data_IF_331232475366
#
_entry.id   IF_331232475366
#
_cell.length_a   1.000
_cell.length_b   1.000
_cell.length_c   1.000
_cell.angle_alpha   90.00
_cell.angle_beta   90.00
_cell.angle_gamma   90.00
#
_symmetry.space_group_name_H-M   'P 1'
#
loop_
_entity.id
_entity.type
_entity.pdbx_description
1 polymer ?
#
# COMPACT_ATOMS: atom_id res chain seq x y z
N UNK A 1 -17.15 2.17 13.56
CA UNK A 1 -17.33 0.66 12.53
C UNK A 1 -16.18 0.31 11.97
N UNK A 2 -15.76 -0.22 11.91
CA UNK A 2 -14.58 -0.97 10.95
C UNK A 2 -14.87 -0.85 9.43
N UNK A 3 -14.18 0.52 9.07
CA UNK A 3 -14.32 0.21 7.95
C UNK A 3 -13.74 -1.08 6.87
N UNK A 4 -14.89 -1.45 6.14
CA UNK A 4 -14.34 -2.44 5.25
C UNK A 4 -13.61 -2.13 4.05
N UNK A 5 -12.58 -2.40 4.49
CA UNK A 5 -11.22 -1.67 2.93
C UNK A 5 -12.38 -1.92 1.61
N UNK A 6 -11.73 -0.71 1.14
CA UNK A 6 -12.69 -0.34 -0.37
C UNK A 6 -12.29 -1.37 -1.10
N UNK A 7 -11.11 -2.29 -1.01
CA UNK A 7 -10.19 -3.04 -1.83
C UNK A 7 -10.98 -4.55 -1.46
N UNK A 8 -11.53 -5.30 -2.47
CA UNK A 8 -11.75 -6.57 -2.29
C UNK A 8 -10.83 -7.60 -1.61
N UNK A 9 -11.21 -8.54 -0.57
CA UNK A 9 -10.62 -9.22 -0.41
C UNK A 9 -9.50 -10.45 -1.27
N UNK A 10 -9.98 -10.67 -2.05
CA UNK A 10 -9.11 -11.13 -3.35
C UNK A 10 -7.83 -10.39 -3.90
N UNK A 11 -8.40 -8.87 -3.69
CA UNK A 11 -7.75 -8.08 -4.86
C UNK A 11 -6.45 -8.05 -3.11
N UNK A 12 -6.18 -7.82 -1.98
CA UNK A 12 -6.14 -7.82 -1.14
C UNK A 12 -4.76 -8.79 -0.90
N UNK A 13 -6.04 -9.94 -1.10
CA UNK A 13 -4.99 -11.30 -0.85
C UNK A 13 -3.82 -11.32 -1.81
N UNK A 14 -4.22 -11.39 -3.05
CA UNK A 14 -3.27 -11.17 -4.34
C UNK A 14 -2.22 -10.17 -4.32
N UNK A 15 -2.23 -8.98 -3.38
CA UNK A 15 -1.19 -7.96 -3.17
C UNK A 15 0.13 -8.57 -2.23
N UNK A 16 -0.55 -9.13 -1.29
CA UNK A 16 -0.09 -9.53 -0.11
C UNK A 16 0.98 -10.64 -0.30
N UNK A 17 0.45 -11.73 -1.07
CA UNK A 17 1.16 -12.63 -2.42
C UNK A 17 2.79 -11.99 -3.06
N UNK A 18 2.27 -10.71 -3.69
CA UNK A 18 3.30 -10.13 -4.28
C UNK A 18 4.00 -9.45 -3.45
N UNK A 19 4.19 -9.21 -2.20
CA UNK A 19 4.50 -8.69 -1.29
C UNK A 19 4.56 -9.12 0.10
N UNK A 20 5.46 -10.19 0.24
CA UNK A 20 5.64 -10.99 1.19
C UNK A 20 6.16 -10.67 2.68
N UNK A 21 6.81 -10.23 2.43
CA UNK A 21 7.46 -9.38 3.66
C UNK A 21 7.83 -8.25 3.71
N UNK A 22 6.22 -7.57 3.56
CA UNK A 22 6.31 -6.51 3.81
C UNK A 22 4.47 -5.99 4.41
N UNK A 23 4.86 -4.64 5.61
CA UNK A 23 4.00 -3.83 5.54
C UNK A 23 3.36 -3.03 4.71
N UNK A 24 1.76 -3.77 4.89
CA UNK A 24 1.10 -2.47 3.40
C UNK A 24 0.01 -1.81 4.40
N UNK A 25 0.18 -0.31 4.18
CA UNK A 25 -0.63 0.51 4.74
C UNK A 25 -1.49 1.07 4.43
N UNK A 26 -2.66 1.40 4.48
CA UNK A 26 -3.94 1.83 3.91
C UNK A 26 -4.12 3.27 4.05
N UNK A 27 -3.58 4.41 3.23
CA UNK A 27 -4.14 5.95 3.40
C UNK A 27 -4.38 6.69 2.34
N UNK A 28 -4.18 7.92 2.65
CA UNK A 28 -4.64 8.82 1.78
C UNK A 28 -6.26 9.38 2.23
N UNK A 29 -7.19 9.62 1.14
CA UNK A 29 -8.72 10.33 1.33
C UNK A 29 -9.35 8.91 2.25
N UNK A 30 -8.90 7.94 1.64
CA UNK A 30 -9.86 6.57 2.08
C UNK A 30 -9.17 6.34 3.98
N UNK A 31 -8.17 6.50 4.38
CA UNK A 31 -7.80 6.59 5.55
C UNK A 31 -8.06 7.97 6.57
N UNK A 32 -8.21 9.17 5.66
CA UNK A 32 -8.93 10.18 6.36
C UNK A 32 -10.49 10.09 6.53
N UNK A 33 -11.05 9.06 5.74
CA UNK A 33 -12.94 9.22 5.74
C UNK A 33 -13.26 10.52 4.60
N UNK A 34 -12.76 11.23 3.73
CA UNK A 34 -12.87 12.71 3.20
C UNK A 34 -12.52 12.54 1.90
N UNK A 35 -13.18 12.41 0.67
CA UNK A 35 -13.08 12.82 -0.71
C UNK A 35 -11.85 13.85 -0.84
N UNK A 36 -11.34 13.81 -0.89
CA UNK A 36 -10.12 15.26 -1.59
C UNK A 36 -10.07 15.14 -2.74
N UNK A 37 -10.97 16.16 -4.02
CA UNK A 37 -11.00 16.73 -5.07
C UNK A 37 -8.80 16.39 -5.48
N UNK A 38 -9.14 15.69 -6.97
CA UNK A 38 -7.98 15.96 -7.46
C UNK A 38 -6.67 14.78 -6.92
N UNK A 39 -6.96 13.83 -5.46
CA UNK A 39 -6.17 13.40 -5.07
C UNK A 39 -6.79 11.86 -5.22
N UNK A 40 -5.69 11.57 -4.90
CA UNK A 40 -5.94 9.15 -5.04
C UNK A 40 -7.24 8.60 -4.09
N UNK A 41 -8.29 8.04 -4.06
CA UNK A 41 -9.21 7.49 -3.34
C UNK A 41 -8.18 6.74 -2.50
N UNK A 42 -7.29 6.32 -2.44
CA UNK A 42 -6.58 5.52 -1.98
C UNK A 42 -5.00 5.35 -1.77
N UNK A 43 -4.44 5.78 -1.24
CA UNK A 43 -2.63 5.40 -0.94
C UNK A 43 -2.28 4.08 -0.34
N UNK A 44 -2.10 3.65 -1.09
CA UNK A 44 -1.11 2.28 -0.79
C UNK A 44 0.44 2.49 -0.34
N UNK A 45 0.91 1.87 0.84
CA UNK A 45 2.41 2.16 1.29
C UNK A 45 2.85 1.03 1.64
N UNK A 46 4.26 0.37 0.62
CA UNK A 46 4.59 -1.00 0.63
C UNK A 46 5.37 -0.87 1.58
N UNK A 47 5.64 -1.15 2.69
CA UNK A 47 6.90 -1.27 3.68
C UNK A 47 7.99 -2.51 3.85
N UNK A 48 8.80 -2.59 3.17
CA UNK A 48 9.45 -4.05 3.18
C UNK A 48 10.09 -3.90 4.38
N UNK A 49 10.42 -4.83 5.07
CA UNK A 49 10.37 -5.58 6.52
C UNK A 49 12.30 -5.98 6.46
N UNK A 50 12.96 -6.43 5.38
CA UNK A 50 14.03 -6.72 5.19
C UNK A 50 14.36 -6.18 4.30
N UNK A 51 16.06 -5.88 4.32
CA UNK A 51 16.99 -5.08 3.08
C UNK A 51 16.42 -5.93 1.42
N UNK A 52 15.70 -6.29 1.36
CA UNK A 52 14.81 -7.22 0.41
C UNK A 52 14.95 -5.83 -0.65
N UNK A 53 16.46 -6.58 -1.89
CA UNK A 53 16.84 -6.08 -2.90
C UNK A 53 15.97 -5.57 -3.61
N UNK A 54 16.27 -3.96 -3.43
CA UNK A 54 15.63 -3.49 -4.63
C UNK A 54 15.08 -3.77 -5.66
N UNK A 55 15.61 -4.78 -6.55
CA UNK A 55 15.52 -5.58 -7.41
C UNK A 55 14.09 -6.00 -6.92
N UNK A 56 13.96 -6.74 -5.92
CA UNK A 56 12.59 -7.62 -5.86
C UNK A 56 11.24 -6.57 -5.97
N UNK A 57 11.64 -5.35 -5.28
CA UNK A 57 10.72 -4.33 -5.11
C UNK A 57 10.44 -4.03 -6.73
N UNK A 58 11.30 -3.73 -7.36
CA UNK A 58 11.18 -3.48 -8.85
C UNK A 58 10.71 -3.83 -9.52
N UNK A 59 11.25 -5.41 -9.36
CA UNK A 59 10.39 -6.47 -10.27
C UNK A 59 9.17 -6.98 -9.77
N UNK A 60 8.73 -6.56 -8.45
CA UNK A 60 7.55 -6.64 -8.52
C UNK A 60 6.32 -5.41 -8.61
N UNK A 61 7.17 -4.57 -9.08
CA UNK A 61 6.62 -2.99 -9.44
C UNK A 61 5.50 -2.93 -10.77
N UNK A 62 6.21 -3.77 -11.26
CA UNK A 62 5.46 -4.21 -12.50
C UNK A 62 4.12 -5.15 -12.65
N UNK A 63 3.92 -5.77 -11.87
CA UNK A 63 3.13 -6.82 -11.06
C UNK A 63 1.43 -6.05 -10.10
N UNK A 64 2.37 -5.24 -9.78
CA UNK A 64 1.91 -4.40 -8.83
C UNK A 64 1.03 -3.07 -9.54
N UNK A 65 1.51 -2.59 -11.01
CA UNK A 65 0.99 -1.91 -11.33
C UNK A 65 0.10 -2.60 -12.52
N UNK A 66 0.30 -3.82 -12.96
CA UNK A 66 -0.59 -4.85 -13.38
C UNK A 66 -2.26 -5.23 -12.20
N UNK A 67 -1.70 -5.16 -11.26
CA UNK A 67 -2.89 -5.57 -10.25
C UNK A 67 -3.52 -4.74 -10.25
N UNK A 68 -2.98 -3.01 -9.91
CA UNK A 68 -4.05 -2.02 -9.80
C UNK A 68 -4.67 -1.44 -10.96
N UNK A 69 -4.75 -1.75 -12.01
CA UNK A 69 -5.27 -1.76 -12.98
C UNK A 69 -6.20 -2.45 -12.97
N UNK A 70 -6.56 -3.47 -12.36
CA UNK A 70 -8.12 -4.15 -11.99
C UNK A 70 -9.16 -4.24 -10.76
N UNK A 71 -7.96 -2.69 -10.15
CA UNK A 71 -8.82 -2.41 -9.02
C UNK A 71 -9.28 -1.23 -9.02
N UNK A 72 -10.85 -1.56 -9.30
CA UNK A 72 -11.86 -0.22 -10.08
C UNK A 72 -12.39 1.12 -9.06
N UNK A 73 -10.61 1.73 -8.53
CA UNK A 73 -10.41 2.87 -8.07
C UNK A 73 -9.07 3.52 -7.93
N UNK A 74 -9.21 4.74 -7.65
CA UNK A 74 -8.25 5.82 -8.41
C UNK A 74 -7.15 5.20 -7.29
N UNK A 75 -5.98 4.55 -6.77
CA UNK A 75 -5.05 4.04 -6.26
C UNK A 75 -3.62 5.23 -6.41
N UNK A 76 -3.29 5.61 -5.80
CA UNK A 76 -1.58 5.95 -5.90
C UNK A 76 -0.55 4.93 -4.84
N UNK A 77 0.20 4.45 -5.26
CA UNK A 77 1.23 3.45 -4.55
C UNK A 77 2.79 3.71 -4.21
N UNK A 78 3.16 3.72 -3.21
CA UNK A 78 4.12 4.08 -2.31
C UNK A 78 4.99 2.99 -2.17
N UNK A 79 5.97 2.72 -2.16
CA UNK A 79 7.19 2.01 -1.47
C UNK A 79 8.24 2.70 -1.37
N UNK A 80 7.73 2.45 0.43
CA UNK A 80 8.64 2.97 1.17
C UNK A 80 10.23 2.40 1.95
N UNK A 81 11.42 2.63 2.19
CA UNK A 81 11.84 1.40 2.36
C UNK A 81 11.87 2.11 4.27
N UNK A 82 11.97 0.52 5.23
CA UNK A 82 11.40 0.92 6.66
C UNK A 82 12.32 1.61 6.96
N UNK A 83 13.92 1.76 6.41
CA UNK A 83 15.14 2.64 6.72
C UNK A 83 14.31 4.44 7.17
N UNK A 84 13.60 4.33 6.30
CA UNK A 84 13.36 6.29 5.64
C UNK A 84 12.28 6.53 6.89
N UNK A 85 11.43 5.45 7.46
CA UNK A 85 10.93 5.78 8.64
C UNK A 85 11.77 5.81 9.53
N UNK A 86 12.48 4.82 9.65
CA UNK A 86 13.09 5.09 11.01
C UNK A 86 14.12 6.06 11.54
N UNK A 87 14.25 7.15 10.00
CA UNK A 87 14.79 7.93 10.38
C UNK A 87 14.05 9.26 9.97
N UNK A 88 12.55 9.11 10.41
CA UNK A 88 11.77 10.24 10.38
C UNK A 88 11.74 11.16 9.26
N UNK A 89 12.52 10.52 7.83
CA UNK A 89 12.30 11.23 6.51
C UNK A 89 10.55 11.25 6.10
N UNK A 90 9.82 10.57 6.47
CA UNK A 90 8.18 10.20 6.04
C UNK A 90 7.86 9.83 7.50
N UNK A 91 6.12 10.60 7.45
CA UNK A 91 5.48 10.37 8.41
C UNK A 91 4.26 9.80 7.50
N UNK A 92 3.86 8.48 8.07
CA UNK A 92 2.79 8.24 7.07
C UNK A 92 1.34 7.63 8.24
N UNK A 93 0.25 7.99 8.09
CA UNK A 93 -0.67 8.14 8.57
C UNK A 93 -2.10 7.06 8.04
N UNK A 94 -2.40 5.82 8.42
CA UNK A 94 -3.35 5.04 7.80
C UNK A 94 -3.53 3.68 7.98
N UNK A 95 -4.41 2.98 7.70
CA UNK A 95 -4.84 1.68 8.18
C UNK A 95 -4.08 0.93 8.09
N UNK A 96 -3.50 -0.08 8.75
CA UNK A 96 -2.29 -1.11 8.48
C UNK A 96 -3.20 -2.55 8.53
N UNK A 97 -2.60 -3.15 7.21
CA UNK A 97 -2.91 -4.47 7.14
C UNK A 97 -1.88 -5.23 8.26
N UNK A 98 -2.52 -6.04 9.33
CA UNK A 98 -1.60 -7.13 9.80
C UNK A 98 -2.15 -7.89 9.51
N UNK A 99 -1.65 -8.68 8.43
CA UNK A 99 -1.95 -10.45 8.32
C UNK A 99 -1.66 -11.34 9.20
N UNK A 100 -1.99 -11.68 9.88
CA UNK A 100 -1.70 -13.04 10.66
C UNK A 100 -1.46 -14.37 10.33
#
# INVERSE_FOLDING_TARGET
MLNTSPIQAEQLAALSVLCPDSTIVFGGSYALGEHIPETSDCDIYIIPHTLADTRTVFYNKQKIQQWKKRVDMNLSLHVIPELALKFEFYKITGEVLVQG
#
